data_IF_293029668395
#
_entry.id   IF_293029668395
#
_cell.length_a   1.000
_cell.length_b   1.000
_cell.length_c   1.000
_cell.angle_alpha   90.00
_cell.angle_beta   90.00
_cell.angle_gamma   90.00
#
_symmetry.space_group_name_H-M   'P 1'
#
loop_
_entity.id
_entity.type
_entity.pdbx_description
1 polymer ?
#
# COMPACT_ATOMS: atom_id res chain seq x y z
N UNK A 1 2.46 2.62 37.52
CA UNK A 1 2.70 3.55 38.24
C UNK A 1 2.21 4.69 36.93
N UNK A 2 2.16 6.19 37.27
CA UNK A 2 1.40 7.15 36.32
C UNK A 2 2.97 7.69 36.03
N UNK A 3 3.67 7.61 34.97
CA UNK A 3 4.95 7.78 33.86
C UNK A 3 4.63 9.33 34.08
N UNK A 4 6.12 9.69 34.93
CA UNK A 4 6.66 11.19 34.80
C UNK A 4 6.79 11.45 33.56
N UNK A 5 6.06 12.53 33.26
CA UNK A 5 6.25 13.03 31.74
C UNK A 5 6.97 14.48 31.81
N UNK A 6 8.39 14.52 32.14
CA UNK A 6 9.18 16.13 32.56
C UNK A 6 9.38 16.35 31.85
N UNK A 7 9.41 16.31 30.15
CA UNK A 7 9.88 17.08 29.02
C UNK A 7 11.72 17.71 29.31
N UNK A 8 12.12 17.96 28.92
CA UNK A 8 11.93 18.73 26.98
C UNK A 8 12.00 17.41 26.25
N UNK A 9 11.74 17.77 25.32
CA UNK A 9 11.90 16.87 24.35
C UNK A 9 13.33 16.91 23.95
N UNK A 10 14.09 15.43 23.35
CA UNK A 10 15.50 16.07 22.80
C UNK A 10 16.43 16.41 21.91
N UNK A 11 14.97 16.51 20.86
CA UNK A 11 15.19 17.17 19.40
C UNK A 11 15.61 18.02 19.51
N UNK A 12 17.26 17.97 19.01
CA UNK A 12 18.31 19.22 19.30
C UNK A 12 17.45 20.92 18.53
N UNK A 13 17.01 22.02 18.91
CA UNK A 13 16.11 22.63 18.26
C UNK A 13 14.42 22.75 18.52
N UNK A 14 14.03 21.86 18.99
CA UNK A 14 12.85 21.91 19.37
C UNK A 14 12.38 22.92 19.73
N UNK A 15 11.11 23.40 18.82
CA UNK A 15 9.97 24.70 19.45
C UNK A 15 8.85 24.45 20.04
N UNK A 16 8.50 23.25 20.47
CA UNK A 16 7.63 22.36 20.29
C UNK A 16 6.78 22.89 21.87
N UNK A 17 6.15 23.95 22.61
CA UNK A 17 5.49 24.20 23.76
C UNK A 17 4.05 23.78 24.61
N UNK A 18 4.01 23.30 25.05
CA UNK A 18 3.01 22.51 25.50
C UNK A 18 2.25 21.43 24.73
N UNK A 19 3.62 20.06 24.56
CA UNK A 19 2.93 19.38 23.78
C UNK A 19 3.20 17.89 24.76
N UNK A 20 2.18 17.13 25.00
CA UNK A 20 2.72 15.66 25.22
C UNK A 20 3.98 14.98 24.98
N UNK A 21 4.50 14.51 25.95
CA UNK A 21 5.96 13.94 26.13
C UNK A 21 5.69 12.19 26.10
N UNK A 22 6.49 11.48 24.88
CA UNK A 22 6.34 10.34 24.71
C UNK A 22 7.79 9.90 25.11
N UNK A 23 7.98 8.97 25.75
CA UNK A 23 9.50 8.54 26.06
C UNK A 23 9.31 7.18 25.31
N UNK A 24 10.62 7.24 24.36
CA UNK A 24 11.16 5.96 23.58
C UNK A 24 11.29 4.50 24.90
N UNK A 25 10.49 3.86 24.25
CA UNK A 25 9.96 2.50 24.84
C UNK A 25 10.40 1.78 23.65
N UNK A 26 11.56 0.32 24.53
CA UNK A 26 12.18 -0.51 23.97
C UNK A 26 11.55 -1.01 22.62
N UNK A 27 10.30 -1.37 22.49
CA UNK A 27 9.43 -1.79 21.40
C UNK A 27 9.57 -0.19 20.25
N UNK A 28 9.66 1.19 20.47
CA UNK A 28 9.62 1.61 20.16
C UNK A 28 11.18 2.00 19.76
N UNK A 29 12.40 1.73 20.26
CA UNK A 29 13.47 1.76 19.73
C UNK A 29 13.47 0.69 18.87
N UNK A 30 13.40 -0.38 18.61
CA UNK A 30 13.47 -1.60 17.84
C UNK A 30 12.86 -1.14 16.44
N UNK A 31 11.46 -0.70 16.81
CA UNK A 31 11.04 -0.02 15.40
C UNK A 31 11.87 0.63 14.32
N UNK A 32 12.41 2.05 15.32
CA UNK A 32 13.38 2.91 14.85
C UNK A 32 14.25 2.15 13.87
N UNK A 33 14.97 1.18 15.01
CA UNK A 33 16.47 0.53 14.17
C UNK A 33 15.86 0.15 12.73
N UNK A 34 15.00 -0.70 12.73
CA UNK A 34 14.47 -1.36 11.61
C UNK A 34 14.27 -0.78 10.60
N UNK A 35 13.64 0.82 10.93
CA UNK A 35 13.43 1.50 9.62
C UNK A 35 14.72 2.51 9.44
N UNK A 36 15.34 2.27 9.89
CA UNK A 36 16.78 3.69 9.89
C UNK A 36 16.36 4.82 10.23
N UNK A 37 15.33 5.01 10.95
CA UNK A 37 15.02 6.47 11.58
C UNK A 37 16.05 7.42 12.61
N UNK A 38 16.58 6.09 13.15
CA UNK A 38 17.49 7.29 14.37
C UNK A 38 18.75 7.24 13.60
N UNK A 39 19.32 6.81 12.68
CA UNK A 39 20.62 7.97 12.05
C UNK A 39 21.29 9.11 12.28
N UNK A 40 19.65 9.69 11.72
CA UNK A 40 19.97 11.05 11.96
C UNK A 40 19.97 11.57 13.36
N UNK A 41 19.58 10.87 14.54
CA UNK A 41 19.49 11.24 15.63
C UNK A 41 20.51 10.14 17.09
N UNK A 42 21.67 9.82 16.88
CA UNK A 42 23.13 9.29 17.63
C UNK A 42 22.53 9.33 19.21
N UNK A 43 22.06 10.41 19.52
CA UNK A 43 22.06 10.75 21.12
C UNK A 43 20.32 9.83 21.43
N UNK A 44 20.06 9.81 20.59
CA UNK A 44 18.72 9.25 21.20
C UNK A 44 18.52 7.64 21.45
N UNK A 45 18.07 7.65 22.83
CA UNK A 45 18.21 6.30 23.57
C UNK A 45 16.85 5.83 23.93
N UNK A 46 16.73 4.48 24.39
CA UNK A 46 15.89 3.76 25.47
C UNK A 46 15.28 4.80 26.70
N UNK A 47 14.35 5.51 27.31
CA UNK A 47 14.20 5.96 28.08
C UNK A 47 14.23 8.04 28.14
N UNK A 48 14.26 7.85 26.92
CA UNK A 48 14.37 9.29 26.89
C UNK A 48 13.27 9.78 26.22
N UNK A 49 13.11 11.42 26.25
CA UNK A 49 11.86 11.68 25.88
C UNK A 49 11.40 12.71 24.78
N UNK A 50 10.91 12.71 23.83
CA UNK A 50 10.20 13.23 22.58
C UNK A 50 9.03 13.70 22.70
N UNK A 51 8.59 15.18 22.37
CA UNK A 51 7.28 15.59 22.46
C UNK A 51 6.84 14.27 20.99
N UNK A 52 5.09 14.95 21.31
CA UNK A 52 4.39 13.89 20.58
C UNK A 52 4.91 14.07 19.02
N UNK A 53 4.90 14.93 18.66
CA UNK A 53 5.45 15.28 17.07
C UNK A 53 6.35 14.33 16.56
N UNK A 54 7.61 14.64 16.91
CA UNK A 54 9.02 14.50 17.20
C UNK A 54 8.72 12.54 17.00
N UNK A 55 7.95 12.13 18.05
CA UNK A 55 8.32 10.73 18.52
C UNK A 55 7.14 9.93 17.50
N UNK A 56 6.34 10.22 16.72
CA UNK A 56 5.72 10.12 15.68
C UNK A 56 6.19 10.26 14.60
N UNK A 57 7.17 11.35 13.93
CA UNK A 57 8.39 11.22 13.10
C UNK A 57 9.10 10.10 12.88
N UNK A 58 9.41 9.61 14.28
CA UNK A 58 10.78 8.86 14.42
C UNK A 58 9.75 7.30 14.44
N UNK A 59 8.97 7.27 15.36
CA UNK A 59 8.17 5.64 15.37
C UNK A 59 7.37 4.84 13.85
N UNK A 60 6.83 6.17 13.64
CA UNK A 60 5.67 5.91 12.45
C UNK A 60 6.13 7.34 11.63
N UNK A 61 7.44 7.28 10.77
CA UNK A 61 7.87 8.29 9.57
C UNK A 61 6.86 8.29 8.93
N UNK A 62 5.48 9.19 8.66
CA UNK A 62 4.90 9.28 7.77
C UNK A 62 5.34 8.50 6.38
N UNK A 63 4.81 7.70 6.21
CA UNK A 63 4.63 7.03 4.96
C UNK A 63 4.63 7.59 3.82
N UNK A 64 5.02 8.59 3.05
CA UNK A 64 5.47 8.84 1.97
C UNK A 64 5.48 7.62 1.43
N UNK A 65 4.51 7.47 0.58
CA UNK A 65 4.56 6.07 -0.05
C UNK A 65 6.18 5.99 -0.82
N UNK A 66 6.84 4.99 -0.67
CA UNK A 66 7.94 4.52 -1.13
C UNK A 66 7.90 4.20 -2.55
N UNK A 67 7.84 4.77 -3.27
CA UNK A 67 8.61 4.65 -5.24
C UNK A 67 9.17 3.42 -4.59
N UNK A 68 8.62 2.11 -4.23
CA UNK A 68 8.96 0.77 -4.34
C UNK A 68 9.62 0.42 -5.83
N UNK A 69 11.07 0.40 -6.16
CA UNK A 69 11.75 -0.16 -7.36
C UNK A 69 10.94 -1.86 -7.71
N UNK A 70 10.25 -1.79 -8.55
CA UNK A 70 10.19 -3.34 -9.45
C UNK A 70 10.39 -4.57 -8.57
N UNK A 71 9.83 -4.47 -7.41
CA UNK A 71 9.07 -6.12 -6.97
C UNK A 71 7.32 -5.32 -6.86
N UNK A 72 6.58 -6.01 -7.76
CA UNK A 72 5.24 -5.64 -8.14
C UNK A 72 4.58 -6.78 -7.30
N UNK A 73 4.72 -6.84 -5.95
CA UNK A 73 3.94 -7.77 -4.96
C UNK A 73 2.31 -7.77 -5.51
N UNK A 74 1.79 -9.02 -5.36
CA UNK A 74 0.68 -9.14 -6.06
C UNK A 74 -0.76 -7.94 -5.32
N UNK A 75 -0.53 -7.15 -4.16
CA UNK A 75 -1.28 -6.10 -3.60
C UNK A 75 -0.60 -5.50 -4.34
N UNK A 76 0.28 -4.35 -4.82
CA UNK A 76 0.43 -3.54 -5.73
C UNK A 76 -0.48 -3.49 -6.82
N UNK A 77 -0.30 -4.93 -7.66
CA UNK A 77 -1.05 -4.85 -8.91
C UNK A 77 -2.57 -4.60 -8.74
N UNK A 78 -2.94 -5.31 -7.33
CA UNK A 78 -4.38 -5.25 -7.34
C UNK A 78 -4.90 -3.88 -7.09
N UNK A 79 -3.91 -2.95 -6.42
CA UNK A 79 -4.19 -1.80 -6.10
C UNK A 79 -3.86 -0.77 -7.66
N UNK A 80 -2.88 -1.18 -8.66
CA UNK A 80 -3.21 -0.76 -9.71
C UNK A 80 -4.09 -0.86 -10.83
N UNK A 81 -4.67 -2.02 -10.57
CA UNK A 81 -6.13 -2.73 -11.35
C UNK A 81 -7.27 -1.93 -11.29
N UNK A 82 -7.01 -2.08 -9.64
CA UNK A 82 -8.61 -1.27 -9.42
C UNK A 82 -8.33 0.46 -9.12
N UNK A 83 -7.93 0.73 -9.47
CA UNK A 83 -7.15 2.29 -10.01
C UNK A 83 -7.49 2.49 -11.87
N UNK A 84 -6.78 1.56 -12.29
CA UNK A 84 -7.23 1.27 -13.97
C UNK A 84 -8.66 1.19 -14.09
N UNK A 85 -9.55 0.33 -13.57
CA UNK A 85 -10.67 0.42 -13.60
C UNK A 85 -11.57 0.92 -13.12
N UNK A 86 -11.27 1.82 -12.15
CA UNK A 86 -11.96 3.30 -11.83
C UNK A 86 -11.78 4.77 -12.36
N UNK A 87 -10.67 4.58 -12.87
CA UNK A 87 -10.67 5.55 -14.34
C UNK A 87 -11.55 5.32 -15.41
N UNK A 88 -10.92 3.90 -16.17
CA UNK A 88 -12.02 3.58 -16.49
C UNK A 88 -13.45 4.11 -16.32
N UNK A 89 -14.16 3.39 -15.40
CA UNK A 89 -15.45 3.49 -15.58
C UNK A 89 -15.96 5.23 -15.01
N UNK A 90 -15.19 6.01 -14.75
CA UNK A 90 -15.43 7.44 -14.18
C UNK A 90 -15.26 8.16 -15.45
N UNK A 91 -14.29 8.37 -15.70
CA UNK A 91 -13.56 8.84 -16.44
C UNK A 91 -13.84 8.52 -17.81
N UNK A 92 -14.01 7.82 -18.34
CA UNK A 92 -14.48 7.51 -19.95
C UNK A 92 -16.00 7.10 -20.15
N UNK A 93 -16.85 6.57 -19.02
CA UNK A 93 -18.07 6.52 -19.17
C UNK A 93 -18.81 5.46 -19.68
N UNK A 94 -17.48 4.55 -20.07
CA UNK A 94 -17.42 3.09 -20.75
C UNK A 94 -18.22 2.33 -20.28
N UNK A 95 -19.01 1.48 -20.65
CA UNK A 95 -19.44 0.39 -20.49
C UNK A 95 -18.59 -0.56 -20.22
N UNK A 96 -18.98 -1.51 -19.48
CA UNK A 96 -17.16 -2.96 -18.61
C UNK A 96 -17.23 -3.37 -20.12
N UNK A 97 -15.65 -3.98 -20.33
CA UNK A 97 -15.09 -4.11 -21.15
C UNK A 97 -15.18 -5.86 -20.56
N UNK A 98 -15.94 -7.00 -21.03
CA UNK A 98 -16.42 -8.33 -20.60
C UNK A 98 -15.40 -9.24 -21.76
N UNK A 99 -14.94 -9.10 -22.69
CA UNK A 99 -14.14 -9.89 -23.77
C UNK A 99 -12.49 -9.91 -23.06
N UNK A 100 -12.31 -10.94 -22.74
CA UNK A 100 -10.85 -11.03 -21.75
C UNK A 100 -9.70 -10.57 -22.79
N UNK A 101 -9.58 -10.70 -23.49
CA UNK A 101 -8.32 -10.45 -25.16
C UNK A 101 -8.51 -8.81 -24.97
N UNK A 102 -9.81 -8.55 -24.78
CA UNK A 102 -9.78 -6.88 -24.91
C UNK A 102 -9.62 -6.13 -23.28
N UNK A 103 -10.48 -6.71 -22.56
CA UNK A 103 -9.95 -6.63 -21.41
C UNK A 103 -8.41 -6.40 -20.35
N UNK A 104 -7.60 -7.44 -21.41
CA UNK A 104 -6.39 -7.05 -21.17
C UNK A 104 -5.69 -5.81 -21.41
N UNK A 105 -5.71 -5.86 -22.65
CA UNK A 105 -5.35 -4.76 -23.65
C UNK A 105 -5.64 -3.03 -23.20
N UNK A 106 -7.24 -3.18 -22.57
CA UNK A 106 -7.46 -2.35 -21.89
C UNK A 106 -6.87 -1.59 -20.61
N UNK A 107 -6.76 -2.73 -19.61
CA UNK A 107 -5.85 -2.81 -18.32
C UNK A 107 -4.51 -2.45 -18.78
N UNK A 108 -4.17 -2.60 -19.86
CA UNK A 108 -2.51 -2.55 -19.41
C UNK A 108 -2.36 -1.64 -20.97
N UNK A 109 -2.58 -0.75 -21.36
CA UNK A 109 -3.44 0.53 -21.71
C UNK A 109 -3.17 1.71 -20.83
N UNK A 110 -3.82 1.45 -20.12
CA UNK A 110 -4.53 2.49 -18.94
C UNK A 110 -2.83 2.31 -17.89
N UNK A 111 -2.41 1.28 -17.69
CA UNK A 111 -1.51 0.99 -16.68
C UNK A 111 -0.22 0.32 -17.28
N UNK A 112 0.76 0.17 -18.02
CA UNK A 112 2.19 -0.37 -18.45
C UNK A 112 2.50 -1.43 -17.65
N UNK A 113 2.00 -1.03 -16.26
CA UNK A 113 2.10 -1.38 -14.96
C UNK A 113 1.79 -2.79 -14.34
N UNK A 114 0.89 -3.14 -15.19
CA UNK A 114 -0.10 -3.90 -15.15
C UNK A 114 0.06 -5.62 -15.77
N UNK A 115 1.18 -4.96 -17.55
CA UNK A 115 1.66 -6.26 -18.27
C UNK A 115 1.61 -7.19 -17.90
N UNK A 116 0.92 -8.42 -18.23
CA UNK A 116 1.37 -9.92 -18.20
C UNK A 116 0.41 -9.77 -17.13
N UNK A 117 0.05 -9.10 -15.83
CA UNK A 117 -0.88 -9.52 -14.63
C UNK A 117 -2.37 -10.25 -14.86
N UNK A 118 -2.77 -9.78 -16.31
CA UNK A 118 -4.03 -10.63 -16.08
C UNK A 118 -3.25 -11.97 -16.76
N UNK A 119 -2.68 -12.85 -17.35
CA UNK A 119 -2.60 -13.60 -17.46
C UNK A 119 -1.38 -14.42 -16.75
N UNK A 120 -1.06 -13.69 -15.26
CA UNK A 120 -0.46 -14.16 -14.42
C UNK A 120 -1.68 -14.76 -13.70
N UNK A 121 -2.46 -14.40 -13.33
CA UNK A 121 -4.27 -14.47 -12.60
C UNK A 121 -5.12 -15.83 -13.40
N UNK A 122 -4.94 -15.86 -14.73
CA UNK A 122 -5.64 -17.04 -15.29
C UNK A 122 -4.60 -18.00 -15.39
N UNK A 123 -3.41 -18.42 -15.70
CA UNK A 123 -2.35 -19.06 -14.84
C UNK A 123 -2.74 -19.81 -13.47
N UNK A 124 -2.41 -19.19 -12.69
CA UNK A 124 -2.93 -19.11 -11.38
C UNK A 124 -4.32 -19.63 -10.70
N UNK A 125 -5.20 -19.50 -11.61
CA UNK A 125 -6.77 -20.35 -11.42
C UNK A 125 -6.95 -21.29 -12.24
N UNK A 126 -6.60 -21.11 -13.66
CA UNK A 126 -7.21 -21.89 -14.33
C UNK A 126 -6.30 -23.40 -14.18
N UNK A 127 -6.75 -24.56 -13.87
CA UNK A 127 -5.68 -26.07 -13.98
C UNK A 127 -5.32 -25.82 -15.67
N UNK A 128 -4.39 -26.67 -15.80
CA UNK A 128 -3.56 -26.97 -16.94
C UNK A 128 -4.39 -28.04 -17.85
N UNK A 129 -4.99 -28.79 -17.54
CA UNK A 129 -5.93 -29.60 -18.11
C UNK A 129 -7.13 -29.48 -18.50
N UNK A 130 -7.49 -27.81 -18.55
CA UNK A 130 -8.76 -28.00 -19.03
C UNK A 130 -8.82 -27.62 -20.24
N UNK A 131 -10.34 -27.90 -21.01
CA UNK A 131 -10.32 -27.62 -22.98
C UNK A 131 -10.63 -26.23 -23.41
N UNK A 132 -9.84 -25.90 -24.06
CA UNK A 132 -10.08 -24.52 -24.69
C UNK A 132 -11.04 -23.74 -24.48
N UNK A 133 -12.22 -24.53 -24.77
CA UNK A 133 -13.73 -23.76 -24.38
C UNK A 133 -14.07 -23.56 -22.65
N UNK A 134 -13.38 -24.37 -22.28
CA UNK A 134 -13.56 -24.26 -20.54
C UNK A 134 -12.38 -22.82 -19.97
N UNK A 135 -11.25 -23.16 -20.94
CA UNK A 135 -10.34 -22.02 -20.39
C UNK A 135 -11.27 -20.78 -20.58
N UNK A 136 -11.36 -20.30 -22.10
CA UNK A 136 -12.11 -19.11 -22.76
C UNK A 136 -13.69 -18.28 -21.53
N UNK A 137 -14.37 -19.77 -20.60
CA UNK A 137 -15.22 -19.36 -20.34
C UNK A 137 -14.64 -18.99 -18.57
N UNK A 138 -13.51 -19.43 -18.25
CA UNK A 138 -12.84 -19.00 -16.52
C UNK A 138 -12.21 -17.87 -16.90
N UNK A 139 -11.37 -17.56 -18.09
CA UNK A 139 -11.11 -16.44 -18.64
C UNK A 139 -12.17 -15.11 -18.55
N UNK A 140 -13.54 -15.25 -18.43
CA UNK A 140 -14.58 -14.22 -18.49
C UNK A 140 -14.54 -14.06 -17.51
N UNK A 141 -14.78 -15.74 -16.35
CA UNK A 141 -14.96 -15.49 -14.78
C UNK A 141 -13.89 -14.52 -14.00
N UNK A 142 -12.73 -14.67 -14.76
CA UNK A 142 -11.64 -14.07 -14.08
C UNK A 142 -12.13 -12.47 -14.63
N UNK A 143 -12.47 -11.81 -15.47
CA UNK A 143 -12.65 -10.00 -15.72
C UNK A 143 -14.05 -10.55 -14.93
N UNK A 144 -15.22 -11.37 -14.73
CA UNK A 144 -16.00 -10.68 -13.27
C UNK A 144 -15.34 -10.50 -12.15
N UNK A 145 -13.71 -11.70 -11.68
CA UNK A 145 -13.77 -10.86 -10.86
C UNK A 145 -12.91 -9.98 -10.41
N UNK A 146 -12.15 -10.08 -11.18
CA UNK A 146 -11.75 -8.43 -11.45
C UNK A 146 -12.05 -7.00 -10.91
N UNK A 147 -13.38 -7.10 -11.76
CA UNK A 147 -14.41 -5.63 -11.54
C UNK A 147 -15.07 -5.85 -9.87
N UNK A 148 -15.06 -7.60 -9.59
CA UNK A 148 -15.93 -7.43 -8.44
C UNK A 148 -14.89 -7.02 -7.22
N UNK A 149 -13.67 -7.10 -7.03
CA UNK A 149 -12.02 -6.99 -6.30
C UNK A 149 -12.41 -5.22 -6.98
N UNK A 150 -12.47 -4.57 -8.05
CA UNK A 150 -12.54 -3.50 -7.62
C UNK A 150 -13.69 -2.56 -7.22
N UNK A 151 -14.69 -3.09 -7.30
CA UNK A 151 -16.26 -2.18 -7.18
C UNK A 151 -15.72 -2.69 -5.31
N UNK A 152 -15.53 -3.79 -4.55
CA UNK A 152 -14.74 -3.88 -3.21
C UNK A 152 -14.13 -2.88 -2.94
N UNK A 153 -12.43 -2.98 -3.12
CA UNK A 153 -11.90 -2.06 -3.08
C UNK A 153 -12.29 -0.30 -3.10
N UNK A 154 -12.71 0.09 -3.62
CA UNK A 154 -12.94 1.39 -4.46
C UNK A 154 -14.29 1.63 -3.17
N UNK A 155 -15.33 1.09 -3.15
CA UNK A 155 -16.36 1.25 -2.22
C UNK A 155 -15.42 1.35 -0.62
N UNK A 156 -14.54 0.68 -0.39
CA UNK A 156 -13.88 1.39 1.44
C UNK A 156 -12.87 2.18 1.26
N UNK A 157 -12.46 2.72 -0.26
CA UNK A 157 -11.67 3.98 -0.30
C UNK A 157 -12.54 5.23 -0.03
N UNK A 158 -13.68 4.98 -0.67
CA UNK A 158 -14.69 6.51 -0.34
C UNK A 158 -15.26 6.94 0.74
#
# INVERSE_FOLDING_TARGET
>A
MPTKNLGPCLIIGCTNTNVQFRTITALAYEKCQRKRTLEAYPYLEIGKQLCHPHYCKLVKPYIKKHVQTENNTFASSIDMLTKALYYQQRQEGTNLELDPVNFERMIETINPGLKGFFNFMTEAIIPKECSAYSINEAKKSIVGLCYLIAGLCNKFVN
#
